data_IF_992525978416
#
_entry.id   IF_992525978416
#
_cell.length_a   1.000
_cell.length_b   1.000
_cell.length_c   1.000
_cell.angle_alpha   90.00
_cell.angle_beta   90.00
_cell.angle_gamma   90.00
#
_symmetry.space_group_name_H-M   'P 1'
#
loop_
_entity.id
_entity.type
_entity.pdbx_description
1 polymer ?
#
# COMPACT_ATOMS: atom_id res chain seq x y z
N UNK A 1 -4.90 2.53 -5.60
CA UNK A 1 -3.47 3.04 -5.21
C UNK A 1 -3.01 3.65 -5.21
N UNK A 2 -2.70 5.17 -5.69
CA UNK A 2 -2.01 5.40 -6.21
C UNK A 2 -0.49 5.21 -6.14
N UNK A 3 0.07 4.80 -4.62
CA UNK A 3 1.32 4.32 -3.66
C UNK A 3 1.77 3.30 -4.59
N UNK A 4 1.50 2.12 -4.55
CA UNK A 4 1.70 0.91 -4.70
C UNK A 4 1.06 0.13 -5.87
N UNK A 5 0.48 1.04 -6.27
CA UNK A 5 -0.40 0.43 -7.83
C UNK A 5 -1.89 -0.43 -7.53
N UNK A 6 -1.95 -1.44 -6.20
CA UNK A 6 -3.01 -2.08 -6.23
C UNK A 6 -4.47 -1.80 -6.18
N UNK A 7 -5.21 -2.54 -7.15
CA UNK A 7 -6.70 -1.75 -7.42
C UNK A 7 -7.59 -2.75 -7.64
N UNK A 8 -8.82 -3.17 -8.32
CA UNK A 8 -9.58 -4.17 -8.22
C UNK A 8 -9.88 -4.98 -7.61
N UNK A 9 -9.92 -4.61 -6.20
CA UNK A 9 -10.00 -5.61 -4.80
C UNK A 9 -8.92 -6.04 -4.04
N UNK A 10 -7.92 -5.81 -4.96
CA UNK A 10 -6.58 -6.33 -4.62
C UNK A 10 -5.99 -5.00 -3.07
N UNK A 11 -6.44 -4.01 -3.04
CA UNK A 11 -5.95 -3.34 -2.26
C UNK A 11 -6.74 -3.02 -0.65
N UNK A 12 -7.60 -4.00 -0.79
CA UNK A 12 -9.09 -4.15 0.13
C UNK A 12 -9.63 -2.66 0.30
N UNK A 13 -9.42 -1.48 0.98
CA UNK A 13 -9.66 -0.53 1.24
C UNK A 13 -8.70 0.46 0.88
N UNK A 14 -8.97 1.81 -0.34
CA UNK A 14 -8.36 3.03 -0.53
C UNK A 14 -8.32 4.04 0.28
N UNK A 15 -7.49 4.80 1.01
CA UNK A 15 -7.87 5.81 2.13
C UNK A 15 -7.16 6.97 1.56
N UNK A 16 -8.06 8.30 1.22
CA UNK A 16 -7.96 9.25 1.01
C UNK A 16 -7.08 10.29 1.91
N UNK A 17 -6.24 10.77 1.20
CA UNK A 17 -4.90 11.43 2.09
C UNK A 17 -5.16 12.84 1.50
N UNK A 18 -5.56 13.77 2.55
CA UNK A 18 -5.68 14.99 2.91
C UNK A 18 -4.60 16.24 1.23
N UNK A 19 -3.55 15.65 1.21
CA UNK A 19 -2.47 16.11 0.59
C UNK A 19 -1.71 15.35 0.22
N UNK A 20 -2.13 14.09 -0.58
CA UNK A 20 -1.25 13.27 -1.16
C UNK A 20 -2.05 11.87 -1.46
N UNK A 21 -0.75 10.88 -2.38
CA UNK A 21 -1.69 10.34 -3.24
C UNK A 21 -2.84 8.90 -2.37
N UNK A 22 -3.54 8.77 -2.88
CA UNK A 22 -4.49 7.85 -2.30
C UNK A 22 -3.82 6.73 -2.20
N UNK A 23 -4.01 6.31 -1.14
CA UNK A 23 -3.51 4.86 -0.28
C UNK A 23 -3.93 4.19 -0.14
N UNK A 24 -3.69 2.69 0.04
CA UNK A 24 -4.60 1.01 0.48
C UNK A 24 -3.59 1.20 2.04
N UNK A 25 -5.11 0.56 2.93
CA UNK A 25 -4.39 0.09 3.88
C UNK A 25 -2.92 -0.20 3.96
N UNK A 26 -2.43 -1.12 3.49
CA UNK A 26 -1.10 -1.91 3.29
C UNK A 26 -0.22 -0.61 3.26
N UNK A 27 0.07 0.23 2.42
CA UNK A 27 0.90 1.02 2.12
C UNK A 27 0.91 2.08 3.49
N UNK A 28 -0.51 2.21 3.82
CA UNK A 28 -1.02 3.65 5.34
C UNK A 28 -0.02 2.24 6.27
N UNK A 29 0.06 1.51 6.69
CA UNK A 29 0.21 0.58 7.82
C UNK A 29 1.85 0.43 7.59
N UNK A 30 2.20 -0.22 6.52
CA UNK A 30 3.71 -0.11 6.20
C UNK A 30 4.20 1.27 6.49
N UNK A 31 3.76 2.85 5.99
CA UNK A 31 4.64 3.86 6.54
C UNK A 31 4.17 3.97 7.89
N UNK A 32 3.21 3.74 8.37
CA UNK A 32 2.73 4.56 10.03
C UNK A 32 3.71 3.39 10.56
N UNK A 33 4.05 1.81 10.32
CA UNK A 33 4.60 1.39 11.52
C UNK A 33 6.68 1.05 11.19
N UNK A 34 6.68 1.30 10.11
CA UNK A 34 8.07 1.58 9.20
C UNK A 34 8.72 0.28 9.50
N UNK A 35 7.90 -0.91 9.19
CA UNK A 35 8.09 -2.07 8.50
C UNK A 35 7.12 -2.80 7.09
N UNK A 36 7.46 -3.55 6.49
CA UNK A 36 6.48 -3.98 5.37
C UNK A 36 5.50 -4.66 6.03
N UNK A 37 4.54 -4.29 5.66
CA UNK A 37 3.03 -4.85 5.89
C UNK A 37 1.84 -5.46 4.72
N UNK A 38 1.80 -6.63 5.01
CA UNK A 38 1.31 -7.44 3.73
C UNK A 38 -0.50 -8.23 4.72
N UNK A 39 -1.26 -7.55 4.66
CA UNK A 39 -2.39 -7.61 4.94
C UNK A 39 -2.88 -9.28 4.39
N UNK A 40 -2.57 -10.38 4.83
CA UNK A 40 -3.05 -11.67 4.26
C UNK A 40 -3.97 -12.22 3.56
N UNK A 41 -5.44 -10.98 3.77
CA UNK A 41 -6.72 -11.54 2.86
C UNK A 41 -6.80 -10.43 1.65
N UNK A 42 -5.47 -9.86 1.05
CA UNK A 42 -5.21 -9.15 0.39
C UNK A 42 -4.24 -9.96 -0.97
N UNK A 43 -4.36 -10.04 -2.49
CA UNK A 43 -4.21 -10.31 -3.19
C UNK A 43 -2.74 -9.70 -3.84
N UNK A 44 -1.34 -9.59 -3.98
CA UNK A 44 -0.46 -9.41 -4.26
C UNK A 44 0.56 -9.90 -5.48
N UNK A 45 0.76 -8.64 -7.03
CA UNK A 45 2.02 -9.07 -7.16
C UNK A 45 2.83 -8.55 -6.87
N UNK A 46 4.23 -9.47 -7.41
CA UNK A 46 5.37 -8.94 -7.57
C UNK A 46 5.85 -7.58 -7.67
N UNK A 47 5.09 -6.84 -8.09
CA UNK A 47 5.06 -5.36 -8.64
C UNK A 47 4.58 -4.19 -7.31
N UNK A 48 3.36 -5.05 -6.80
CA UNK A 48 2.81 -4.01 -5.92
C UNK A 48 3.64 -4.23 -4.66
N UNK A 49 4.26 -5.87 -4.35
CA UNK A 49 5.10 -5.55 -3.18
C UNK A 49 6.45 -4.61 -3.10
N UNK A 50 6.91 -5.19 -4.32
CA UNK A 50 8.30 -4.15 -4.71
C UNK A 50 7.91 -2.66 -4.33
N UNK A 51 7.10 -2.21 -5.33
CA UNK A 51 6.17 -0.51 -4.54
C UNK A 51 6.59 -0.42 -2.75
N UNK A 52 5.42 -1.13 -2.28
CA UNK A 52 4.87 -1.05 -1.34
C UNK A 52 6.47 -1.34 -0.18
N UNK A 53 7.53 -2.31 -1.06
CA UNK A 53 8.89 -2.03 0.23
C UNK A 53 9.55 -0.51 0.55
N UNK A 54 9.33 0.09 -1.13
CA UNK A 54 9.85 1.66 -1.54
C UNK A 54 9.79 2.86 -0.70
N UNK A 55 8.45 2.45 -0.24
CA UNK A 55 8.08 3.63 1.52
C UNK A 55 8.50 3.67 2.52
N UNK A 56 9.17 2.51 2.40
CA UNK A 56 10.40 2.64 3.67
C UNK A 56 11.57 3.48 3.51
N UNK A 57 12.13 3.64 2.32
CA UNK A 57 12.54 4.62 1.78
C UNK A 57 12.58 6.08 1.29
N UNK A 58 11.48 6.44 1.72
CA UNK A 58 10.83 7.78 1.66
C UNK A 58 10.75 8.54 2.98
#
# INVERSE_FOLDING_TARGET
CETCGACDGRCGMLIQLPNGPDECLNCRDTRKRQEVVIHGDLERTSEELARTMEILSQ
#
